data_IF_926105405823
#
_entry.id   IF_926105405823
#
_cell.length_a   1.000
_cell.length_b   1.000
_cell.length_c   1.000
_cell.angle_alpha   90.00
_cell.angle_beta   90.00
_cell.angle_gamma   90.00
#
_symmetry.space_group_name_H-M   'P 1'
#
loop_
_entity.id
_entity.type
_entity.pdbx_description
1 polymer ?
#
# COMPACT_ATOMS: atom_id res chain seq x y z
N UNK A 1 -13.28 -3.47 4.29
CA UNK A 1 -12.54 -4.95 4.83
C UNK A 1 -12.38 -5.33 2.94
N UNK A 2 -11.42 -5.47 2.48
CA UNK A 2 -10.99 -5.53 1.14
C UNK A 2 -10.39 -7.00 1.37
N UNK A 3 -11.02 -8.46 0.37
CA UNK A 3 -10.84 -9.66 0.15
C UNK A 3 -10.70 -9.30 -1.42
N UNK A 4 -9.48 -10.08 -1.69
CA UNK A 4 -8.92 -10.69 -3.36
C UNK A 4 -9.35 -11.96 -3.63
N UNK A 5 -10.22 -12.31 -4.47
CA UNK A 5 -10.33 -13.68 -4.52
C UNK A 5 -9.36 -14.68 -5.32
N UNK A 6 -7.95 -15.28 -4.35
CA UNK A 6 -6.87 -16.02 -4.52
C UNK A 6 -7.14 -17.35 -4.16
N UNK A 7 -8.17 -17.86 -3.76
CA UNK A 7 -7.96 -19.75 -3.65
C UNK A 7 -9.08 -19.83 -3.57
N UNK A 8 -10.15 -20.74 -3.04
CA UNK A 8 -10.74 -21.27 -2.97
C UNK A 8 -12.22 -21.08 -2.23
N UNK A 9 -11.29 -20.25 -0.54
CA UNK A 9 -12.23 -19.70 0.11
C UNK A 9 -12.57 -18.45 -0.49
N UNK A 10 -11.63 -17.25 -0.38
CA UNK A 10 -11.41 -16.47 -0.99
C UNK A 10 -12.13 -15.79 -1.94
N UNK A 11 -12.54 -17.35 -3.09
CA UNK A 11 -13.46 -17.14 -4.03
C UNK A 11 -14.90 -17.26 -3.65
N UNK A 12 -15.15 -17.94 -2.98
CA UNK A 12 -16.62 -18.21 -2.40
C UNK A 12 -17.00 -16.66 -2.06
N UNK A 13 -16.04 -15.56 -1.34
CA UNK A 13 -16.38 -14.26 -0.61
C UNK A 13 -17.25 -14.08 -2.03
N UNK A 14 -17.16 -13.84 -3.18
CA UNK A 14 -17.79 -13.09 -4.31
C UNK A 14 -19.46 -13.79 -4.51
N UNK A 15 -19.69 -14.90 -3.98
CA UNK A 15 -21.38 -15.49 -3.86
C UNK A 15 -21.99 -15.23 -2.28
N UNK A 16 -21.11 -14.63 -1.51
CA UNK A 16 -21.98 -14.57 0.09
C UNK A 16 -22.85 -12.89 -0.60
N UNK A 17 -24.20 -13.28 0.33
CA UNK A 17 -25.37 -12.66 -0.24
C UNK A 17 -25.27 -11.34 0.76
N UNK A 18 -25.45 -10.49 1.17
CA UNK A 18 -25.66 -9.33 1.76
C UNK A 18 -26.39 -9.91 2.84
N UNK A 19 -26.61 -9.40 4.32
CA UNK A 19 -26.87 -10.30 5.15
C UNK A 19 -26.72 -11.17 6.30
N UNK A 20 -26.10 -12.02 5.42
CA UNK A 20 -24.93 -13.05 6.31
C UNK A 20 -24.11 -12.76 7.49
N UNK A 21 -24.55 -13.27 8.28
CA UNK A 21 -24.06 -13.50 9.93
C UNK A 21 -22.08 -13.69 9.38
N UNK A 22 -21.56 -12.47 9.82
CA UNK A 22 -19.72 -12.61 9.48
C UNK A 22 -19.30 -12.07 11.16
N UNK A 23 -18.36 -13.02 11.31
CA UNK A 23 -17.59 -12.68 12.60
C UNK A 23 -16.02 -12.16 12.70
N UNK A 24 -15.80 -10.67 12.55
CA UNK A 24 -14.91 -10.01 12.49
C UNK A 24 -13.46 -10.30 14.06
N UNK A 25 -12.78 -10.22 13.50
CA UNK A 25 -11.65 -10.30 14.63
C UNK A 25 -10.81 -9.79 14.35
N UNK A 26 -9.80 -8.05 14.85
CA UNK A 26 -9.13 -7.66 14.67
C UNK A 26 -9.53 -5.92 15.48
N UNK A 27 -8.83 -4.84 14.92
CA UNK A 27 -7.39 -4.98 13.83
C UNK A 27 -6.18 -5.25 15.00
N UNK A 28 -5.65 -5.64 14.35
CA UNK A 28 -4.07 -6.56 14.55
C UNK A 28 -2.89 -5.62 14.30
N UNK A 29 -1.76 -5.50 14.50
CA UNK A 29 -0.43 -5.32 14.14
C UNK A 29 -0.59 -3.32 14.85
N UNK A 30 0.82 -3.19 14.56
CA UNK A 30 0.98 -1.34 14.41
C UNK A 30 1.83 -1.00 13.15
N UNK A 31 1.44 -1.79 12.02
CA UNK A 31 1.90 -0.48 10.63
C UNK A 31 2.00 -0.06 10.73
N UNK A 32 1.46 1.06 10.76
CA UNK A 32 1.10 2.63 10.65
C UNK A 32 0.96 3.18 11.84
N UNK A 33 0.97 2.86 13.45
CA UNK A 33 0.35 3.41 14.41
C UNK A 33 1.72 3.94 14.84
N UNK A 34 2.67 3.84 14.68
CA UNK A 34 4.20 4.53 14.52
C UNK A 34 4.74 5.31 13.25
N UNK A 35 3.80 6.28 12.95
CA UNK A 35 4.20 7.32 12.13
C UNK A 35 5.15 8.32 12.74
N UNK A 36 6.59 8.40 12.39
CA UNK A 36 7.43 9.60 13.02
C UNK A 36 6.97 10.87 12.22
N UNK A 37 6.47 11.73 13.05
CA UNK A 37 6.25 13.14 12.60
C UNK A 37 6.45 13.85 11.33
N UNK A 38 7.05 13.13 9.95
CA UNK A 38 7.73 13.31 9.41
C UNK A 38 7.15 12.80 8.14
N UNK A 39 8.08 13.03 6.41
CA UNK A 39 7.48 12.59 5.57
C UNK A 39 7.71 11.09 5.09
N UNK A 40 6.97 10.59 4.37
CA UNK A 40 6.64 9.56 4.26
C UNK A 40 6.85 8.78 2.70
N UNK A 41 6.77 7.69 2.61
CA UNK A 41 6.92 7.12 1.18
C UNK A 41 6.27 6.02 1.53
N UNK A 42 4.76 5.93 0.97
CA UNK A 42 4.03 4.21 0.95
C UNK A 42 4.28 3.85 -0.20
N UNK A 43 4.32 2.47 -0.39
CA UNK A 43 4.05 1.58 -1.40
C UNK A 43 3.10 0.82 -1.31
N UNK A 44 1.90 0.55 -2.07
CA UNK A 44 1.40 -0.71 -1.99
C UNK A 44 1.28 -1.29 -3.68
N UNK A 45 1.27 -2.34 -2.88
CA UNK A 45 1.15 -3.38 -4.41
C UNK A 45 -0.33 -4.11 -4.74
N UNK A 46 -1.43 -3.87 -5.00
CA UNK A 46 -2.90 -4.77 -5.54
C UNK A 46 -3.61 -4.21 -4.40
N UNK A 47 -3.95 -5.31 -3.77
CA UNK A 47 -5.13 -5.31 -2.22
C UNK A 47 -3.93 -4.92 -0.84
N UNK A 48 -2.76 -5.05 -1.23
CA UNK A 48 -1.92 -4.10 -0.09
C UNK A 48 -1.96 -2.48 -0.19
N UNK A 49 -3.17 -2.03 -0.81
CA UNK A 49 -3.37 -0.89 -0.45
C UNK A 49 -4.54 -0.06 0.62
N UNK A 50 -5.08 -1.50 1.12
CA UNK A 50 -6.27 -1.19 2.05
C UNK A 50 -5.71 -0.68 3.81
N UNK A 51 -4.34 -1.07 4.26
CA UNK A 51 -3.72 -0.45 5.58
C UNK A 51 -3.72 1.23 5.13
N UNK A 52 -3.47 1.57 3.99
CA UNK A 52 -3.08 2.93 3.83
C UNK A 52 -4.49 3.51 3.61
N UNK A 53 -5.53 3.19 2.94
CA UNK A 53 -6.51 3.63 2.69
C UNK A 53 -7.53 3.42 4.02
N UNK A 54 -7.11 2.92 4.96
CA UNK A 54 -7.77 2.51 6.19
C UNK A 54 -7.64 4.12 6.96
N UNK A 55 -6.18 4.52 6.87
CA UNK A 55 -5.51 5.82 7.31
C UNK A 55 -6.25 6.72 6.71
N UNK A 56 -6.37 6.43 5.77
CA UNK A 56 -6.23 7.77 4.40
C UNK A 56 -7.99 8.16 5.10
N UNK A 57 -9.05 7.32 5.40
CA UNK A 57 -10.35 7.80 5.48
C UNK A 57 -10.66 8.05 6.78
N UNK A 58 -9.30 7.89 7.78
CA UNK A 58 -10.04 8.18 9.59
C UNK A 58 -9.41 9.63 9.63
N UNK A 59 -8.23 10.22 9.00
CA UNK A 59 -7.79 11.39 9.53
C UNK A 59 -6.82 12.16 8.74
N UNK A 60 -6.84 13.68 8.80
CA UNK A 60 -6.32 14.38 7.99
C UNK A 60 -4.87 14.11 7.91
N UNK A 61 -3.90 13.66 6.80
CA UNK A 61 -2.61 13.64 6.96
C UNK A 61 -1.92 14.80 7.62
N UNK A 62 -0.69 14.36 8.77
CA UNK A 62 -0.11 15.85 9.38
C UNK A 62 0.98 16.50 8.86
N UNK A 63 1.83 15.50 7.80
CA UNK A 63 2.68 15.14 6.93
C UNK A 63 2.86 15.00 5.37
N UNK A 64 3.48 15.38 4.79
CA UNK A 64 3.39 14.64 3.16
C UNK A 64 3.68 13.21 3.77
N UNK A 65 2.63 12.32 2.62
CA UNK A 65 3.02 11.38 2.01
C UNK A 65 2.59 11.29 0.19
N UNK A 66 3.54 10.44 -0.41
CA UNK A 66 3.85 9.92 -1.54
C UNK A 66 3.15 8.38 -1.37
N UNK A 67 2.33 8.52 -2.24
CA UNK A 67 1.73 7.11 -1.94
C UNK A 67 1.99 6.79 -3.37
N UNK A 68 2.95 5.56 -3.78
CA UNK A 68 3.10 4.57 -4.89
C UNK A 68 1.88 3.56 -4.76
N UNK A 69 1.09 3.27 -6.19
CA UNK A 69 0.07 2.27 -5.90
C UNK A 69 0.67 1.56 -7.18
N UNK A 70 0.82 0.57 -7.25
CA UNK A 70 1.08 -0.86 -8.35
C UNK A 70 -0.13 -1.58 -8.11
N UNK A 71 -0.51 -2.06 -9.59
CA UNK A 71 -1.27 -2.73 -10.21
C UNK A 71 -1.21 -3.24 -11.21
N UNK A 72 -1.70 -4.56 -11.56
CA UNK A 72 -1.88 -4.93 -13.01
C UNK A 72 -2.48 -4.06 -13.97
N UNK A 73 -4.09 -4.28 -13.69
CA UNK A 73 -4.50 -3.16 -14.87
C UNK A 73 -5.21 -2.35 -14.04
N UNK A 74 -6.36 -1.55 -14.83
CA UNK A 74 -7.43 -0.81 -13.76
C UNK A 74 -8.64 -1.39 -13.31
N UNK A 75 -8.84 -2.36 -13.33
CA UNK A 75 -9.92 -3.98 -13.17
C UNK A 75 -9.42 -4.30 -11.72
N UNK A 76 -7.87 -4.65 -11.64
CA UNK A 76 -7.34 -4.77 -10.31
C UNK A 76 -6.59 -3.84 -9.23
N UNK A 77 -7.02 -2.64 -9.81
CA UNK A 77 -6.94 -1.47 -9.30
C UNK A 77 -7.77 -0.63 -7.67
N UNK A 78 -8.07 -1.77 -6.87
CA UNK A 78 -9.19 -1.66 -5.57
C UNK A 78 -8.94 -0.19 -5.43
N UNK A 79 -9.96 0.35 -5.05
CA UNK A 79 -10.53 1.69 -4.51
C UNK A 79 -9.45 3.03 -5.21
N UNK A 80 -8.96 2.48 -6.89
CA UNK A 80 -8.73 3.92 -7.37
C UNK A 80 -9.34 4.84 -7.09
N UNK A 81 -10.02 4.96 -7.68
CA UNK A 81 -11.38 6.39 -7.83
C UNK A 81 -11.18 7.17 -6.49
N UNK A 82 -11.94 6.20 -5.27
CA UNK A 82 -11.53 6.99 -4.25
C UNK A 82 -9.99 7.16 -3.40
N UNK A 83 -8.91 6.37 -3.59
CA UNK A 83 -7.58 6.88 -4.32
C UNK A 83 -7.57 8.51 -4.27
N UNK A 84 -7.77 9.43 -5.72
CA UNK A 84 -7.86 9.55 -6.29
C UNK A 84 -8.52 11.14 -5.89
N UNK A 85 -9.95 10.58 -5.51
CA UNK A 85 -10.93 11.32 -4.76
C UNK A 85 -9.84 12.28 -3.36
N UNK A 86 -9.45 11.38 -2.94
CA UNK A 86 -8.72 11.45 -1.35
C UNK A 86 -7.31 12.20 -1.55
N UNK A 87 -6.79 11.97 -2.52
CA UNK A 87 -5.25 12.62 -2.66
C UNK A 87 -5.57 14.37 -3.57
N UNK A 88 -6.87 14.33 -4.56
CA UNK A 88 -7.37 15.77 -4.63
C UNK A 88 -8.08 16.56 -3.40
N UNK A 89 -8.15 15.94 -2.73
CA UNK A 89 -8.93 16.60 -1.28
C UNK A 89 -7.70 16.89 0.19
N UNK A 90 -7.08 15.67 -0.48
CA UNK A 90 -6.01 16.25 0.67
C UNK A 90 -4.53 16.74 0.79
N UNK A 91 -4.15 17.95 0.53
CA UNK A 91 -2.87 18.75 0.37
C UNK A 91 -1.38 18.08 0.74
N UNK A 92 -1.66 16.71 1.53
CA UNK A 92 -0.16 16.08 1.81
C UNK A 92 -0.19 14.60 1.22
N UNK A 93 -1.09 14.23 0.38
CA UNK A 93 -1.51 13.48 -0.40
C UNK A 93 -1.12 13.29 -1.70
N UNK A 94 0.37 12.37 -1.82
CA UNK A 94 0.68 12.75 -3.43
C UNK A 94 0.35 10.93 -3.70
N UNK A 95 -0.44 10.82 -5.32
CA UNK A 95 -0.89 9.47 -5.78
C UNK A 95 -0.01 9.36 -7.15
N UNK A 96 0.57 8.55 -6.74
CA UNK A 96 1.37 7.67 -8.66
C UNK A 96 0.57 6.49 -8.74
N UNK A 97 -0.41 6.29 -9.26
CA UNK A 97 -0.63 4.92 -9.72
C UNK A 97 -0.45 4.11 -10.89
N UNK A 98 0.38 3.40 -10.85
CA UNK A 98 1.43 2.68 -11.54
C UNK A 98 0.84 1.21 -12.36
N UNK A 99 0.34 1.23 -13.63
CA UNK A 99 -0.68 0.09 -14.21
C UNK A 99 0.52 -0.78 -14.62
N UNK A 100 0.90 -2.07 -14.47
CA UNK A 100 2.23 -2.92 -15.04
C UNK A 100 1.15 -4.12 -15.60
N UNK A 101 0.96 -4.52 -16.67
CA UNK A 101 -0.08 -5.61 -17.51
C UNK A 101 1.23 -7.27 -17.29
N UNK A 102 2.06 -6.85 -17.55
CA UNK A 102 3.45 -7.59 -17.94
C UNK A 102 4.28 -8.37 -16.83
N UNK A 103 4.19 -8.28 -15.04
CA UNK A 103 4.78 -8.38 -14.37
C UNK A 103 5.27 -7.55 -13.34
N UNK A 104 6.15 -7.98 -13.13
CA UNK A 104 6.96 -6.47 -11.84
C UNK A 104 7.22 -5.34 -12.43
N UNK A 105 6.47 -4.31 -11.71
CA UNK A 105 6.95 -3.04 -12.57
C UNK A 105 8.43 -2.36 -12.24
N UNK A 106 8.53 -1.46 -13.06
CA UNK A 106 10.07 -0.94 -13.13
C UNK A 106 10.01 -0.23 -12.27
N UNK A 107 10.67 -0.93 -11.21
CA UNK A 107 10.89 0.25 -9.48
C UNK A 107 11.39 1.07 -9.80
N UNK A 108 13.07 0.91 -10.26
CA UNK A 108 13.99 2.17 -10.58
C UNK A 108 13.18 3.58 -10.94
N UNK A 109 12.46 3.36 -11.99
CA UNK A 109 11.52 4.55 -12.46
C UNK A 109 10.71 4.82 -11.83
N UNK A 110 10.16 4.09 -10.90
CA UNK A 110 8.70 4.20 -10.17
C UNK A 110 9.17 5.43 -8.89
N UNK A 111 10.13 4.95 -8.17
CA UNK A 111 10.79 5.13 -7.16
C UNK A 111 11.27 6.34 -6.95
N UNK A 112 11.39 7.29 -5.93
CA UNK A 112 12.11 8.20 -5.87
C UNK A 112 13.61 8.21 -5.89
N UNK A 113 14.18 9.54 -6.00
CA UNK A 113 15.74 9.17 -6.38
C UNK A 113 16.28 9.22 -4.56
N UNK A 114 17.29 9.14 -4.57
CA UNK A 114 18.08 8.46 -3.46
C UNK A 114 18.03 10.03 -2.55
N UNK A 115 18.44 11.15 -3.23
CA UNK A 115 18.16 12.73 -2.65
C UNK A 115 16.88 12.87 -2.06
N UNK A 116 15.94 12.12 -2.54
CA UNK A 116 14.33 12.19 -2.60
C UNK A 116 13.79 11.35 -0.84
N UNK A 117 14.49 10.62 -0.68
CA UNK A 117 14.26 9.63 0.25
C UNK A 117 15.25 9.54 1.78
N UNK A 118 16.03 10.56 1.61
CA UNK A 118 16.47 11.53 3.34
C UNK A 118 15.77 11.50 3.89
N UNK A 119 15.71 11.01 5.33
CA UNK A 119 14.92 11.48 6.35
C UNK A 119 13.84 10.32 6.41
N UNK A 120 13.18 9.72 5.33
CA UNK A 120 12.01 9.59 4.97
C UNK A 120 12.14 8.43 5.37
N UNK A 121 10.42 7.87 5.93
CA UNK A 121 10.06 6.84 6.61
C UNK A 121 9.04 6.07 5.32
N UNK A 122 9.56 4.31 4.87
CA UNK A 122 9.05 3.62 4.09
C UNK A 122 7.88 3.08 4.86
N UNK A 123 6.83 2.98 4.29
CA UNK A 123 5.95 1.77 4.21
C UNK A 123 5.43 0.85 3.16
N UNK A 124 5.72 -0.03 3.41
CA UNK A 124 5.20 -1.46 2.31
C UNK A 124 4.54 -2.14 2.44
N UNK A 125 3.23 -2.56 1.45
CA UNK A 125 2.28 -3.33 1.89
C UNK A 125 2.34 -3.85 0.17
N UNK A 126 2.11 -5.12 0.51
CA UNK A 126 1.76 -6.22 -1.15
C UNK A 126 2.46 -7.86 -1.38
N UNK A 127 2.62 -8.22 -2.68
CA UNK A 127 2.88 -9.30 -2.49
C UNK A 127 4.43 -9.73 -2.15
N UNK A 128 5.27 -10.64 -1.62
CA UNK A 128 6.40 -10.68 -1.46
C UNK A 128 7.68 -10.07 -2.17
N UNK A 129 7.60 -11.02 -3.59
CA UNK A 129 8.26 -10.21 -4.05
C UNK A 129 8.51 -8.84 -4.56
N UNK A 130 7.06 -8.00 -4.75
CA UNK A 130 7.10 -6.38 -4.74
C UNK A 130 8.01 -6.01 -3.56
N UNK A 131 7.77 -6.49 -2.33
CA UNK A 131 8.47 -6.13 -1.18
C UNK A 131 9.65 -6.05 -1.18
N UNK A 132 10.56 -7.67 -1.48
CA UNK A 132 11.77 -8.14 -1.37
C UNK A 132 12.78 -6.69 -2.67
N UNK A 133 11.94 -6.52 -4.08
CA UNK A 133 12.77 -5.91 -4.89
C UNK A 133 12.80 -4.42 -4.10
N UNK A 134 11.32 -3.87 -3.44
CA UNK A 134 11.25 -2.12 -3.34
C UNK A 134 12.00 -2.38 -2.22
N UNK A 135 12.26 -3.14 -1.21
CA UNK A 135 13.40 -3.21 -0.16
C UNK A 135 14.79 -2.86 -0.55
N UNK A 136 15.41 -3.80 -0.91
CA UNK A 136 16.64 -3.86 -1.88
C UNK A 136 16.60 -2.37 -2.91
N UNK A 137 16.26 -2.07 -3.21
CA UNK A 137 16.38 -0.99 -4.42
C UNK A 137 16.12 0.16 -3.43
N UNK A 138 15.65 -0.06 -1.89
CA UNK A 138 15.52 1.69 -1.57
C UNK A 138 16.53 1.41 -0.31
N UNK A 139 17.29 0.61 -0.04
CA UNK A 139 18.29 0.05 1.02
C UNK A 139 19.49 0.88 -0.11
N UNK A 140 19.82 0.21 -1.40
CA UNK A 140 20.87 0.55 -2.81
C UNK A 140 20.16 2.53 -2.71
N UNK A 141 19.56 3.03 -2.40
CA UNK A 141 19.23 4.67 -2.42
C UNK A 141 19.27 5.04 -1.28
N UNK A 142 20.04 4.54 -0.23
CA UNK A 142 20.65 4.72 0.94
C UNK A 142 19.31 5.06 2.22
N UNK A 143 18.03 4.30 2.54
CA UNK A 143 17.42 3.93 3.45
C UNK A 143 17.73 3.07 4.22
N UNK A 144 17.88 3.80 5.40
CA UNK A 144 17.90 2.73 6.71
C UNK A 144 17.44 1.93 6.88
N UNK A 145 17.59 0.45 7.31
CA UNK A 145 16.47 -0.83 7.42
C UNK A 145 15.44 -0.24 8.47
N UNK A 146 15.96 0.45 9.91
CA UNK A 146 14.52 1.10 10.56
C UNK A 146 13.74 2.16 10.43
N UNK A 147 14.07 2.28 8.91
CA UNK A 147 12.70 3.05 7.96
C UNK A 147 12.00 2.14 7.32
N UNK A 148 12.73 1.46 7.12
CA UNK A 148 11.52 0.40 6.43
C UNK A 148 10.69 -0.78 7.02
N UNK A 149 9.65 -0.07 6.79
CA UNK A 149 8.48 -0.52 7.54
C UNK A 149 7.62 -1.33 6.44
N UNK A 150 7.15 -3.21 6.53
CA UNK A 150 6.71 -3.84 5.51
C UNK A 150 5.55 -4.75 6.43
N UNK A 151 4.57 -4.55 5.43
CA UNK A 151 3.37 -5.59 6.03
C UNK A 151 3.33 -6.35 5.19
N UNK A 152 3.13 -7.88 5.39
CA UNK A 152 3.08 -8.97 4.18
C UNK A 152 1.30 -9.94 4.33
N UNK A 153 0.56 -9.93 3.99
CA UNK A 153 -0.23 -10.45 3.80
C UNK A 153 0.09 -12.00 3.61
N UNK A 154 0.85 -12.91 4.56
CA UNK A 154 1.00 -14.16 4.47
C UNK A 154 -0.39 -15.00 4.99
N UNK A 155 -1.22 -15.09 4.34
CA UNK A 155 -2.16 -16.19 4.63
C UNK A 155 -1.57 -18.15 4.32
N UNK A 156 -1.38 -18.64 5.31
CA UNK A 156 -0.88 -20.00 5.53
C UNK A 156 -2.04 -20.42 6.19
#
# INVERSE_FOLDING_TARGET
LGIKALGDCTRHFQSVECGVAARLQGPFGTFLAGQTGGPSLWIAGGIGVTPFLAVLRTQPLPQPVRLIYLHRSSRDAAYLDELQALAEAQPYLSLAAVANADGMPDLPAVLPAAADLVGVDCYLCGPPGLLMAAVALLQTRGVAPHRLHCERFDFR
#
